data_IF_117639391396
#
_entry.id   IF_117639391396
#
_cell.length_a   1.000
_cell.length_b   1.000
_cell.length_c   1.000
_cell.angle_alpha   90.00
_cell.angle_beta   90.00
_cell.angle_gamma   90.00
#
_symmetry.space_group_name_H-M   'P 1'
#
loop_
_entity.id
_entity.type
_entity.pdbx_description
1 polymer ?
#
# COMPACT_ATOMS: atom_id res chain seq x y z
N UNK A 1 15.08 58.44 13.91
CA UNK A 1 14.77 57.81 13.23
C UNK A 1 14.95 56.25 13.33
N UNK A 2 13.53 55.35 14.15
CA UNK A 2 14.29 53.76 14.34
C UNK A 2 14.12 52.63 13.09
N UNK A 3 15.11 51.92 12.86
CA UNK A 3 14.49 50.21 12.43
C UNK A 3 15.33 49.38 13.23
N UNK A 4 14.29 48.80 13.50
CA UNK A 4 14.38 47.58 14.23
C UNK A 4 14.49 46.02 13.25
N UNK A 5 15.76 45.64 13.20
CA UNK A 5 15.65 44.38 12.83
C UNK A 5 15.01 43.24 13.12
N UNK A 6 13.55 42.49 12.92
CA UNK A 6 13.14 41.91 13.37
C UNK A 6 14.02 40.19 13.32
N UNK A 7 14.27 39.55 13.86
CA UNK A 7 14.87 38.46 13.88
C UNK A 7 13.85 37.69 13.89
N UNK A 8 13.03 36.78 12.38
CA UNK A 8 12.10 35.67 13.00
C UNK A 8 13.04 34.29 13.42
N UNK A 9 12.51 34.29 14.45
CA UNK A 9 12.98 32.75 14.87
C UNK A 9 11.75 31.41 14.49
N UNK A 10 12.32 30.92 13.42
CA UNK A 10 11.59 29.83 13.42
C UNK A 10 11.64 28.74 13.86
N UNK A 11 10.20 28.77 14.82
CA UNK A 11 9.90 27.50 15.65
C UNK A 11 9.34 26.34 14.69
N UNK A 12 10.83 25.70 14.86
CA UNK A 12 10.56 24.44 14.33
C UNK A 12 9.61 23.32 15.22
N UNK A 13 8.24 23.53 14.80
CA UNK A 13 7.11 22.13 15.46
C UNK A 13 7.81 20.74 15.15
N UNK A 14 8.49 20.31 15.80
CA UNK A 14 8.62 19.04 16.29
C UNK A 14 7.26 18.36 16.59
N UNK A 15 7.21 18.12 15.29
CA UNK A 15 6.03 16.87 16.20
C UNK A 15 6.88 15.84 16.45
N UNK A 16 6.58 15.64 18.22
CA UNK A 16 7.05 14.41 18.87
C UNK A 16 7.30 13.18 17.96
N UNK A 17 8.01 12.33 17.83
CA UNK A 17 7.78 11.33 17.27
C UNK A 17 7.38 10.45 18.21
N UNK A 18 6.20 10.27 18.23
CA UNK A 18 5.67 9.30 19.08
C UNK A 18 4.99 7.54 18.56
N UNK A 19 6.13 6.82 18.59
CA UNK A 19 6.28 5.41 18.52
C UNK A 19 6.60 4.52 18.57
N UNK A 20 5.65 3.52 18.98
CA UNK A 20 6.05 2.05 19.49
C UNK A 20 6.02 1.69 17.89
N UNK A 21 7.94 1.21 17.32
CA UNK A 21 7.84 1.31 16.17
C UNK A 21 7.17 0.04 14.99
N UNK A 22 6.69 0.82 14.06
CA UNK A 22 6.21 -0.20 13.09
C UNK A 22 6.75 -1.33 13.07
N UNK A 23 6.39 -2.35 12.86
CA UNK A 23 6.92 -4.03 12.51
C UNK A 23 7.62 -3.76 11.44
N UNK A 24 8.88 -4.38 11.53
CA UNK A 24 9.68 -4.28 10.02
C UNK A 24 9.54 -5.26 9.36
N UNK A 25 9.17 -5.86 8.12
CA UNK A 25 8.87 -7.07 7.17
C UNK A 25 9.54 -7.88 7.78
N UNK A 26 9.16 -8.90 7.43
CA UNK A 26 10.22 -10.54 7.67
C UNK A 26 10.77 -10.54 6.29
N UNK A 27 11.40 -10.91 6.39
CA UNK A 27 13.16 -11.22 4.90
C UNK A 27 12.34 -11.96 4.51
N UNK A 28 11.08 -12.62 3.98
CA UNK A 28 10.60 -13.51 3.47
C UNK A 28 9.45 -13.34 2.41
N UNK A 29 9.14 -14.64 1.74
CA UNK A 29 7.43 -14.17 0.79
C UNK A 29 6.34 -14.08 1.89
N UNK A 30 5.99 -12.64 1.85
CA UNK A 30 4.18 -12.05 2.39
C UNK A 30 3.43 -12.16 1.94
N UNK A 31 2.25 -13.34 2.62
CA UNK A 31 0.81 -12.96 1.65
C UNK A 31 0.41 -12.29 2.82
N UNK A 32 -0.37 -10.69 2.38
CA UNK A 32 -1.09 -10.11 3.38
C UNK A 32 -2.32 -9.97 2.94
N UNK A 33 -2.93 -10.23 3.86
CA UNK A 33 -5.02 -10.10 3.51
C UNK A 33 -5.49 -8.96 4.35
N UNK A 34 -6.19 -8.30 3.71
CA UNK A 34 -7.22 -6.96 3.72
C UNK A 34 -8.23 -6.74 3.68
N UNK A 35 -9.12 -6.60 4.06
CA UNK A 35 -10.56 -6.18 3.98
C UNK A 35 -10.73 -4.22 3.93
N UNK A 36 -11.43 -3.51 2.97
CA UNK A 36 -11.54 -2.36 2.86
C UNK A 36 -13.05 -2.11 2.08
N UNK A 37 -13.78 -0.76 1.89
CA UNK A 37 -14.87 -0.20 1.31
C UNK A 37 -13.91 0.82 0.79
N UNK A 38 -15.04 0.66 -0.57
CA UNK A 38 -14.51 1.88 -1.53
C UNK A 38 -15.94 2.31 -2.36
N UNK A 39 -15.62 3.47 -3.11
CA UNK A 39 -16.81 3.93 -4.25
C UNK A 39 -15.87 3.81 -5.54
N UNK A 40 -17.08 3.20 -6.77
CA UNK A 40 -16.78 3.20 -7.70
C UNK A 40 -17.97 4.05 -8.18
N UNK A 41 -17.40 4.40 -9.33
CA UNK A 41 -18.41 5.48 -10.42
C UNK A 41 -18.83 4.66 -11.41
N UNK A 42 -19.77 5.02 -12.12
CA UNK A 42 -20.55 4.24 -13.22
C UNK A 42 -20.75 5.24 -13.87
N UNK A 43 -21.28 5.35 -15.04
CA UNK A 43 -22.00 5.94 -16.09
C UNK A 43 -21.25 7.87 -16.52
N UNK A 44 -20.06 7.63 -16.45
CA UNK A 44 -19.16 8.55 -16.47
C UNK A 44 -19.58 9.55 -15.35
N UNK A 45 -19.35 9.20 -13.87
CA UNK A 45 -19.48 10.41 -12.52
C UNK A 45 -18.06 9.86 -12.81
N UNK A 46 -17.56 10.81 -11.71
CA UNK A 46 -16.60 10.66 -10.77
C UNK A 46 -16.48 10.40 -9.04
N UNK A 47 -15.41 9.65 -8.70
CA UNK A 47 -15.38 9.69 -7.08
C UNK A 47 -14.31 10.53 -6.25
N UNK A 48 -14.27 11.76 -7.09
CA UNK A 48 -13.28 13.17 -6.91
C UNK A 48 -13.43 14.23 -7.31
N UNK A 49 -13.95 15.25 -7.22
CA UNK A 49 -14.09 16.58 -7.75
C UNK A 49 -13.08 17.46 -8.86
N UNK A 50 -13.04 17.07 -9.80
CA UNK A 50 -12.28 18.45 -10.67
C UNK A 50 -10.91 17.03 -11.14
N UNK A 51 -10.76 15.78 -10.87
CA UNK A 51 -10.54 14.54 -11.34
C UNK A 51 -11.22 13.46 -12.42
N UNK A 52 -10.80 12.43 -13.00
CA UNK A 52 -11.14 11.53 -13.78
C UNK A 52 -11.34 10.14 -12.99
N UNK A 53 -10.95 10.34 -11.57
CA UNK A 53 -11.04 9.55 -10.76
C UNK A 53 -12.72 8.87 -10.91
N UNK A 54 -12.73 7.46 -11.01
CA UNK A 54 -13.62 6.64 -11.01
C UNK A 54 -13.73 5.52 -9.57
N UNK A 55 -12.53 5.29 -9.12
CA UNK A 55 -12.37 4.55 -8.23
C UNK A 55 -11.44 4.76 -6.58
N UNK A 56 -11.58 4.94 -5.29
CA UNK A 56 -11.03 5.06 -4.36
C UNK A 56 -11.77 4.58 -3.23
N UNK A 57 -10.52 3.80 -2.29
CA UNK A 57 -11.32 3.26 -1.15
C UNK A 57 -10.23 3.39 -0.15
N UNK A 58 -10.58 2.62 1.11
CA UNK A 58 -9.57 2.68 2.23
C UNK A 58 -9.87 1.00 2.81
N UNK A 59 -8.60 1.02 3.57
CA UNK A 59 -8.82 -0.37 4.52
C UNK A 59 -7.76 -0.73 5.38
N UNK A 60 -8.18 -2.01 5.65
CA UNK A 60 -7.38 -2.41 6.59
C UNK A 60 -6.70 -3.80 6.80
N UNK A 61 -5.46 -4.00 6.92
CA UNK A 61 -4.68 -5.24 6.98
C UNK A 61 -4.94 -6.10 8.35
N UNK A 62 -5.92 -7.04 7.91
CA UNK A 62 -6.43 -7.93 9.19
C UNK A 62 -5.21 -8.80 9.64
N UNK A 63 -4.29 -9.40 8.74
CA UNK A 63 -3.52 -10.51 8.55
C UNK A 63 -2.35 -10.08 8.04
N UNK A 64 -0.98 -9.99 8.66
CA UNK A 64 -0.11 -10.90 7.41
C UNK A 64 0.95 -12.00 8.20
N UNK A 65 1.36 -12.72 7.07
CA UNK A 65 1.67 -14.51 6.74
C UNK A 65 3.00 -14.24 5.94
N UNK A 66 4.06 -15.13 6.88
CA UNK A 66 4.60 -15.63 6.30
C UNK A 66 4.03 -16.35 4.94
N UNK A 67 4.84 -16.15 3.19
CA UNK A 67 4.73 -17.10 2.28
C UNK A 67 5.32 -18.26 2.04
N UNK A 68 4.80 -19.15 0.80
CA UNK A 68 5.53 -20.21 0.65
C UNK A 68 5.68 -19.58 -1.10
N UNK A 69 6.69 -19.67 -1.78
CA UNK A 69 6.76 -19.61 -3.50
C UNK A 69 6.02 -20.99 -3.24
N UNK A 70 4.81 -20.61 -4.54
CA UNK A 70 4.31 -21.70 -5.15
C UNK A 70 4.54 -21.79 -6.61
N UNK A 71 4.84 -20.63 -7.53
CA UNK A 71 5.11 -20.48 -9.01
C UNK A 71 5.82 -19.37 -8.79
N UNK A 72 7.35 -19.58 -8.51
CA UNK A 72 8.54 -18.47 -9.14
C UNK A 72 7.84 -17.41 -9.65
N UNK A 73 8.25 -16.31 -9.29
CA UNK A 73 7.57 -14.65 -9.96
C UNK A 73 6.46 -14.90 -10.33
N UNK A 74 5.24 -15.25 -9.81
CA UNK A 74 3.73 -15.53 -9.92
C UNK A 74 3.07 -15.38 -8.96
N UNK A 75 3.13 -16.83 -8.04
CA UNK A 75 1.96 -16.88 -6.80
C UNK A 75 3.15 -16.84 -5.42
N UNK A 76 2.78 -16.64 -4.29
CA UNK A 76 3.12 -16.67 -3.39
C UNK A 76 1.55 -16.99 -1.90
N UNK A 77 1.78 -18.30 -2.02
CA UNK A 77 0.81 -18.78 -0.69
C UNK A 77 1.32 -18.61 0.56
N UNK A 78 0.10 -18.59 1.18
CA UNK A 78 -0.32 -18.39 2.77
C UNK A 78 0.24 -19.78 3.42
N UNK A 79 1.11 -19.66 4.02
CA UNK A 79 1.56 -21.15 5.18
C UNK A 79 0.92 -21.31 6.22
N UNK A 80 -0.22 -19.98 6.65
CA UNK A 80 -0.25 -20.24 8.27
C UNK A 80 0.30 -19.87 9.42
N UNK A 81 2.08 -19.36 8.77
CA UNK A 81 2.52 -18.41 10.36
C UNK A 81 2.37 -17.08 9.81
N UNK A 82 1.36 -16.94 10.48
CA UNK A 82 0.82 -15.31 11.10
C UNK A 82 1.57 -14.62 11.83
N UNK A 83 2.57 -13.66 11.18
CA UNK A 83 3.53 -12.80 12.43
C UNK A 83 2.60 -11.63 12.63
N UNK A 84 1.81 -10.84 11.97
CA UNK A 84 1.16 -9.63 12.32
C UNK A 84 -0.82 -10.26 12.20
N UNK A 85 -1.56 -9.26 13.28
CA UNK A 85 -2.99 -9.49 13.14
C UNK A 85 -3.33 -8.24 13.78
N UNK A 86 -3.98 -7.59 13.24
CA UNK A 86 -4.73 -6.19 13.31
C UNK A 86 -5.07 -5.91 14.61
N UNK A 87 -4.53 -5.08 15.29
CA UNK A 87 -4.37 -4.89 16.99
C UNK A 87 -4.03 -5.49 17.85
N UNK A 88 -3.51 -7.02 17.53
CA UNK A 88 -3.10 -7.74 18.35
C UNK A 88 -1.69 -7.27 19.06
N UNK A 89 -0.81 -6.08 18.38
CA UNK A 89 0.75 -5.88 18.73
C UNK A 89 0.64 -4.29 18.89
N UNK A 90 -0.64 -3.99 19.90
CA UNK A 90 -0.37 -2.42 20.21
C UNK A 90 -0.73 -1.56 18.62
N UNK A 91 -0.98 -2.11 17.51
CA UNK A 91 -1.05 -1.68 16.22
C UNK A 91 -2.08 -2.19 14.80
N UNK A 92 -1.87 -0.93 13.73
CA UNK A 92 -2.98 -1.65 12.67
C UNK A 92 -2.07 -0.72 11.90
N UNK A 93 -2.23 -1.50 10.47
CA UNK A 93 -1.80 -0.86 9.30
C UNK A 93 -3.30 -0.75 8.32
N UNK A 94 -3.35 0.69 8.16
CA UNK A 94 -4.26 1.21 7.40
C UNK A 94 -3.82 1.55 6.36
N UNK A 95 -4.55 1.86 5.23
CA UNK A 95 -4.59 2.68 3.79
C UNK A 95 -5.53 2.88 3.16
N UNK A 96 -4.87 3.64 1.84
CA UNK A 96 -6.29 4.79 1.17
C UNK A 96 -5.75 4.13 -0.44
N UNK A 97 -6.37 3.48 -1.57
CA UNK A 97 -6.67 3.62 -2.67
C UNK A 97 -7.00 4.65 -3.20
N UNK A 98 -6.57 5.59 -4.28
CA UNK A 98 -7.43 6.59 -4.65
C UNK A 98 -6.66 6.61 -6.40
N UNK A 99 -7.07 7.72 -7.06
CA UNK A 99 -6.62 7.89 -8.79
C UNK A 99 -6.85 7.10 -8.88
N UNK A 100 -7.74 5.94 -9.44
CA UNK A 100 -7.95 4.95 -10.25
C UNK A 100 -8.66 5.46 -11.39
N UNK A 101 -8.47 5.69 -12.60
CA UNK A 101 -9.23 6.51 -13.53
C UNK A 101 -9.89 4.72 -14.61
N UNK A 102 -10.56 5.63 -15.43
CA UNK A 102 -11.10 4.79 -16.26
C UNK A 102 -10.58 3.68 -17.47
N UNK A 103 -10.17 2.91 -17.48
CA UNK A 103 -9.18 1.81 -19.01
C UNK A 103 -10.45 1.45 -20.08
N UNK A 104 -9.44 1.51 -21.21
CA UNK A 104 -10.04 0.88 -22.33
C UNK A 104 -10.60 -0.23 -21.95
N UNK A 105 -12.17 -1.18 -21.85
CA UNK A 105 -12.92 -2.31 -21.80
C UNK A 105 -12.29 -2.86 -23.32
N UNK A 106 -12.16 -4.92 -22.33
CA UNK A 106 -12.08 -5.25 -24.01
C UNK A 106 -12.40 -7.02 -22.95
N UNK A 107 -13.06 -7.69 -24.13
CA UNK A 107 -13.71 -8.71 -24.14
C UNK A 107 -13.42 -10.10 -22.85
N UNK A 108 -11.91 -9.56 -22.28
CA UNK A 108 -11.59 -10.43 -21.29
C UNK A 108 -11.32 -9.17 -20.16
N UNK A 109 -11.26 -8.26 -20.25
CA UNK A 109 -11.23 -6.73 -19.03
C UNK A 109 -12.13 -6.39 -19.19
N UNK A 110 -13.52 -6.39 -19.02
CA UNK A 110 -14.89 -5.70 -18.88
C UNK A 110 -14.40 -4.50 -17.98
N UNK A 111 -14.50 -4.29 -16.79
CA UNK A 111 -13.77 -3.63 -16.29
C UNK A 111 -12.79 -2.93 -16.42
N UNK A 112 -11.94 -2.54 -17.01
CA UNK A 112 -10.52 -2.19 -16.92
C UNK A 112 -10.51 -0.70 -16.17
N UNK A 113 -8.84 -0.91 -15.26
CA UNK A 113 -8.84 0.37 -15.16
C UNK A 113 -7.19 1.22 -15.18
N UNK A 114 -7.00 1.96 -15.43
CA UNK A 114 -5.79 2.97 -15.54
C UNK A 114 -5.21 3.65 -13.89
N UNK A 115 -3.93 3.62 -14.12
CA UNK A 115 -3.23 3.91 -12.96
C UNK A 115 -3.40 3.72 -11.55
N UNK A 116 -3.18 5.13 -10.55
CA UNK A 116 -4.36 4.91 -9.08
C UNK A 116 -2.68 4.66 -8.15
N UNK A 117 -2.75 5.01 -6.80
CA UNK A 117 -2.10 4.55 -5.92
C UNK A 117 -2.85 3.97 -4.87
N UNK A 118 -1.72 3.25 -3.92
CA UNK A 118 -2.06 2.68 -2.35
C UNK A 118 -1.46 2.96 -1.76
N UNK A 119 -1.59 4.01 -0.33
CA UNK A 119 -0.93 4.42 1.01
C UNK A 119 -0.95 3.44 1.87
N UNK A 120 0.31 3.31 2.08
CA UNK A 120 -0.11 1.98 3.35
C UNK A 120 0.76 3.38 4.68
N UNK A 121 -0.20 2.95 6.13
CA UNK A 121 0.23 3.74 7.28
C UNK A 121 0.42 2.51 8.34
N UNK A 122 0.70 2.72 9.50
CA UNK A 122 1.15 2.17 10.75
C UNK A 122 0.13 3.22 11.53
N UNK A 123 -0.77 2.64 12.28
CA UNK A 123 -1.68 3.40 13.32
C UNK A 123 -1.20 2.69 14.78
N UNK A 124 -0.23 3.17 15.47
CA UNK A 124 -0.31 2.89 16.51
C UNK A 124 -1.34 3.29 17.54
N UNK A 125 -2.01 1.93 18.34
CA UNK A 125 -3.05 1.71 19.18
C UNK A 125 -3.10 1.97 20.25
N UNK A 126 -1.92 2.27 20.93
CA UNK A 126 -1.45 2.29 21.96
C UNK A 126 -1.86 4.10 22.25
N UNK A 127 -1.81 4.89 21.25
CA UNK A 127 -1.89 6.54 20.63
C UNK A 127 -3.33 6.87 20.45
N UNK A 128 -3.62 6.12 19.25
CA UNK A 128 -4.39 6.37 18.55
C UNK A 128 -5.96 5.54 18.05
N UNK A 129 -7.01 5.58 18.51
CA UNK A 129 -8.09 4.57 18.86
C UNK A 129 -8.40 3.75 17.51
N UNK A 130 -8.12 2.50 17.47
CA UNK A 130 -8.51 1.61 16.57
C UNK A 130 -9.28 2.33 15.10
N UNK A 131 -9.05 2.32 13.95
CA UNK A 131 -9.88 2.73 12.88
C UNK A 131 -10.66 1.67 12.94
N UNK A 132 -12.47 1.49 11.88
CA UNK A 132 -13.13 0.80 11.83
C UNK A 132 -13.75 0.64 10.19
N UNK A 133 -13.82 -0.18 9.51
CA UNK A 133 -14.75 0.35 8.30
C UNK A 133 -16.32 -0.14 7.99
N UNK A 134 -17.35 -0.19 9.24
CA UNK A 134 -18.39 -0.08 9.38
C UNK A 134 -19.68 0.51 8.97
N UNK A 135 -18.99 1.75 8.49
CA UNK A 135 -19.70 2.86 7.86
C UNK A 135 -19.08 4.06 7.39
N UNK A 136 -19.24 4.69 5.96
CA UNK A 136 -19.00 5.94 5.75
C UNK A 136 -19.22 7.09 6.78
N UNK A 137 -18.54 7.61 7.54
CA UNK A 137 -18.46 8.73 7.90
C UNK A 137 -18.59 9.87 7.12
N UNK A 138 -19.10 10.71 7.26
CA UNK A 138 -19.06 12.00 6.57
C UNK A 138 -17.73 12.64 7.03
N UNK A 139 -16.84 13.20 5.62
CA UNK A 139 -15.70 13.45 5.59
C UNK A 139 -14.68 12.33 6.04
N UNK A 140 -15.01 11.18 6.05
CA UNK A 140 -13.86 9.75 6.21
C UNK A 140 -12.96 10.48 4.96
N UNK A 141 -13.52 10.77 3.35
CA UNK A 141 -12.26 11.09 2.50
C UNK A 141 -12.11 13.18 2.63
N UNK A 142 -10.69 13.50 3.26
CA UNK A 142 -10.40 14.33 3.99
C UNK A 142 -9.54 15.26 2.69
N UNK A 143 -9.71 14.21 1.48
CA UNK A 143 -8.65 15.08 -0.01
C UNK A 143 -8.29 13.96 -0.71
N UNK A 144 -8.02 14.52 -2.09
CA UNK A 144 -7.41 13.34 -2.78
C UNK A 144 -7.11 12.51 -2.68
N UNK A 145 -5.76 12.47 -1.96
CA UNK A 145 -4.85 11.14 -1.50
C UNK A 145 -4.83 10.97 0.49
N UNK A 146 -6.28 11.93 0.60
CA UNK A 146 -6.29 11.66 2.09
C UNK A 146 -7.82 11.13 2.72
N UNK A 147 -7.79 9.87 3.85
CA UNK A 147 -8.62 9.79 4.31
C UNK A 147 -8.43 9.59 5.84
N UNK A 148 -9.63 10.24 6.56
CA UNK A 148 -9.22 10.61 7.94
C UNK A 148 -9.85 9.20 8.93
N UNK A 149 -8.68 9.07 9.89
CA UNK A 149 -8.89 7.39 10.51
C UNK A 149 -7.81 6.36 9.42
N UNK A 150 -7.63 6.90 8.16
CA UNK A 150 -6.57 5.77 7.45
C UNK A 150 -5.14 6.03 6.55
N UNK A 151 -4.88 7.12 6.67
CA UNK A 151 -3.63 8.19 5.78
C UNK A 151 -3.00 8.54 7.60
N UNK A 152 -2.70 8.20 8.74
CA UNK A 152 -2.69 9.08 9.25
C UNK A 152 -1.78 8.06 10.38
N UNK A 153 -0.67 8.77 11.26
CA UNK A 153 0.25 7.50 11.97
C UNK A 153 1.92 7.77 10.62
N UNK A 154 2.53 6.50 10.76
CA UNK A 154 3.20 6.55 10.67
C UNK A 154 3.46 5.84 9.26
N UNK A 155 4.15 6.31 7.88
CA UNK A 155 3.98 6.19 6.61
C UNK A 155 4.87 5.12 6.52
N UNK A 156 4.19 3.97 5.81
CA UNK A 156 4.94 2.70 5.23
C UNK A 156 5.36 2.56 3.99
N UNK A 157 4.43 2.53 3.29
CA UNK A 157 5.01 2.51 1.82
C UNK A 157 3.84 3.19 0.75
N UNK A 158 4.35 3.84 -0.45
CA UNK A 158 3.38 4.01 -1.61
C UNK A 158 3.34 3.24 -2.68
N UNK A 159 2.01 2.86 -3.12
CA UNK A 159 2.32 1.92 -4.31
C UNK A 159 2.19 2.56 -5.54
N UNK A 160 2.41 1.96 -6.66
CA UNK A 160 0.84 2.50 -7.73
C UNK A 160 0.51 1.42 -8.43
N UNK A 161 -0.20 1.21 -8.84
CA UNK A 161 -1.40 0.38 -9.89
C UNK A 161 -0.19 -0.14 -11.36
N UNK A 162 0.42 -0.81 -11.69
CA UNK A 162 1.41 -0.92 -12.59
C UNK A 162 0.60 -1.53 -13.82
N UNK A 163 1.06 -1.68 -15.07
CA UNK A 163 0.63 -2.32 -16.31
C UNK A 163 0.84 -3.53 -16.28
N UNK A 164 0.46 -4.64 -16.61
CA UNK A 164 1.03 -6.40 -17.31
C UNK A 164 -0.17 -6.90 -16.32
N UNK A 165 -1.28 -6.70 -15.91
CA UNK A 165 -1.69 -7.68 -15.71
C UNK A 165 -2.67 -8.01 -17.07
N UNK A 166 -3.46 -6.76 -17.58
CA UNK A 166 -4.37 -6.88 -18.43
C UNK A 166 -3.36 -7.47 -19.95
N UNK A 167 -3.71 -8.37 -20.38
CA UNK A 167 -2.64 -9.14 -21.54
C UNK A 167 -3.05 -8.48 -22.56
N UNK A 168 -4.19 -7.64 -22.96
CA UNK A 168 -4.91 -7.47 -23.52
C UNK A 168 -4.56 -6.22 -24.52
N UNK A 169 -4.39 -5.22 -22.82
CA UNK A 169 -3.48 -3.67 -23.50
C UNK A 169 -2.49 -3.18 -22.59
N UNK A 170 -1.49 -2.89 -23.10
CA UNK A 170 -0.48 -2.21 -22.24
C UNK A 170 -0.76 -1.13 -21.22
N UNK A 171 -1.95 -0.87 -21.48
CA UNK A 171 -2.44 0.71 -20.42
C UNK A 171 -2.78 0.48 -19.17
N UNK A 172 -3.63 -0.59 -19.28
CA UNK A 172 -4.51 -0.94 -18.43
C UNK A 172 -3.79 -1.90 -16.87
N UNK A 173 -3.99 -1.06 -15.95
CA UNK A 173 -3.55 -1.25 -14.71
C UNK A 173 -3.94 -2.57 -13.70
N UNK A 174 -5.01 -2.18 -13.81
CA UNK A 174 -6.14 -3.36 -13.07
C UNK A 174 -6.84 -3.85 -13.70
N UNK A 175 -7.17 -5.32 -13.96
CA UNK A 175 -8.44 -6.51 -14.71
C UNK A 175 -9.75 -6.28 -13.70
N UNK A 176 -10.55 -6.09 -14.20
CA UNK A 176 -12.38 -6.06 -13.53
C UNK A 176 -13.18 -7.20 -14.26
N UNK A 177 -13.50 -8.19 -13.50
CA UNK A 177 -14.30 -8.67 -14.09
C UNK A 177 -15.52 -8.68 -14.09
N UNK A 178 -16.50 -7.67 -13.63
CA UNK A 178 -17.68 -7.17 -13.43
C UNK A 178 -18.19 -5.68 -13.45
N UNK A 179 -18.68 -5.13 -14.50
CA UNK A 179 -19.29 -3.90 -14.35
C UNK A 179 -20.07 -3.49 -13.29
N UNK A 180 -20.27 -2.61 -12.18
CA UNK A 180 -20.78 -2.42 -11.04
C UNK A 180 -21.92 -1.54 -12.27
N UNK A 181 -23.28 -2.42 -11.69
CA UNK A 181 -24.20 -1.57 -13.05
C UNK A 181 -25.69 -1.51 -12.27
N UNK A 182 -26.16 -2.10 -11.11
CA UNK A 182 -26.99 -1.84 -9.90
C UNK A 182 -26.66 -2.33 -8.55
N UNK A 183 -28.00 -2.14 -7.70
CA UNK A 183 -27.42 -2.30 -6.40
C UNK A 183 -27.39 -4.13 -6.66
N UNK A 184 -26.47 -4.33 -6.00
CA UNK A 184 -26.27 -6.30 -5.73
C UNK A 184 -25.17 -7.00 -6.19
N UNK A 185 -24.08 -6.01 -6.56
CA UNK A 185 -23.19 -6.52 -7.98
C UNK A 185 -22.01 -7.30 -7.16
N UNK A 186 -21.35 -7.87 -7.62
CA UNK A 186 -19.73 -8.76 -7.08
C UNK A 186 -19.25 -9.16 -8.53
N UNK A 187 -17.99 -8.79 -7.77
CA UNK A 187 -16.58 -9.22 -8.97
C UNK A 187 -15.58 -9.66 -8.62
N UNK A 188 -14.58 -9.40 -8.83
CA UNK A 188 -12.80 -9.71 -8.78
C UNK A 188 -11.84 -8.73 -9.78
N UNK A 189 -11.26 -8.37 -8.94
CA UNK A 189 -9.74 -7.47 -9.22
C UNK A 189 -8.65 -7.67 -9.13
N UNK A 190 -8.10 -7.85 -10.19
CA UNK A 190 -6.05 -8.66 -10.13
C UNK A 190 -5.84 -7.20 -10.73
N UNK A 191 -4.96 -7.38 -10.11
CA UNK A 191 -3.35 -5.60 -10.53
C UNK A 191 -2.31 -6.10 -10.19
N UNK A 192 -1.15 -5.68 -10.42
CA UNK A 192 -0.30 -5.41 -10.37
C UNK A 192 0.36 -4.48 -9.41
N UNK A 193 1.42 -4.15 -8.50
CA UNK A 193 1.87 -2.17 -7.94
C UNK A 193 3.49 -2.59 -7.64
N UNK A 194 3.52 -1.74 -8.04
CA UNK A 194 5.10 -0.84 -7.92
C UNK A 194 5.43 -0.03 -6.89
N UNK A 195 6.33 -0.08 -5.82
CA UNK A 195 6.80 0.57 -4.69
C UNK A 195 7.27 1.86 -5.52
N UNK A 196 6.46 3.28 -5.43
CA UNK A 196 7.57 4.97 -5.07
C UNK A 196 7.85 5.11 -4.38
N UNK A 197 9.15 4.82 -4.45
CA UNK A 197 10.42 5.28 -3.68
C UNK A 197 10.71 6.56 -3.47
N UNK A 198 10.37 7.35 -4.41
CA UNK A 198 10.37 8.84 -4.05
C UNK A 198 9.22 9.41 -3.34
N UNK A 199 8.43 8.74 -3.00
CA UNK A 199 7.65 9.15 -1.87
C UNK A 199 8.05 8.26 -0.23
N UNK A 200 8.70 7.81 -0.35
CA UNK A 200 9.84 7.04 0.66
C UNK A 200 8.57 5.88 1.71
N UNK A 201 8.73 6.20 3.35
CA UNK A 201 7.74 5.33 3.82
C UNK A 201 9.29 4.04 4.24
N UNK A 202 8.26 3.96 5.58
CA UNK A 202 9.63 2.63 6.70
C UNK A 202 9.32 1.26 5.42
N UNK A 203 8.23 0.75 4.47
CA UNK A 203 8.69 -0.29 3.43
C UNK A 203 8.94 -0.16 3.13
N UNK A 204 9.31 0.71 2.60
CA UNK A 204 9.56 1.37 0.99
C UNK A 204 10.77 0.54 0.40
N UNK A 205 11.46 0.18 0.96
CA UNK A 205 12.88 -0.51 0.54
C UNK A 205 12.74 -2.14 0.38
N UNK A 206 11.78 -2.09 1.58
CA UNK A 206 11.63 -3.61 1.76
C UNK A 206 10.95 -4.74 0.98
N UNK A 207 9.92 -3.81 -0.20
CA UNK A 207 8.33 -3.85 -0.92
C UNK A 207 9.21 -3.85 -1.90
N UNK A 208 10.41 -3.34 -2.56
CA UNK A 208 10.90 -2.87 -3.51
C UNK A 208 11.96 -4.20 -4.18
N UNK A 209 10.97 -5.09 -4.93
CA UNK A 209 11.63 -6.39 -4.43
C UNK A 209 11.42 -6.92 -6.43
N UNK A 210 10.82 -6.39 -7.09
CA UNK A 210 10.13 -6.75 -8.68
C UNK A 210 10.62 -8.19 -8.50
N UNK A 211 9.81 -9.04 -7.61
CA UNK A 211 9.67 -10.15 -8.08
C UNK A 211 8.58 -10.86 -8.26
N UNK A 212 7.38 -10.42 -8.83
CA UNK A 212 6.51 -10.85 -10.01
C UNK A 212 7.41 -10.22 -11.64
N UNK A 213 6.74 -11.79 -12.00
CA UNK A 213 7.00 -11.03 -13.61
C UNK A 213 5.71 -10.83 -14.54
N UNK A 214 5.95 -9.57 -14.74
CA UNK A 214 4.83 -9.61 -15.77
C UNK A 214 5.37 -9.20 -17.28
N UNK A 215 4.31 -9.53 -18.63
CA UNK A 215 4.68 -9.30 -19.72
C UNK A 215 5.45 -8.26 -20.03
N UNK A 216 4.77 -6.69 -19.09
CA UNK A 216 5.97 -5.36 -19.31
C UNK A 216 6.68 -5.26 -18.18
N UNK A 217 7.44 -6.28 -17.86
CA UNK A 217 8.42 -6.26 -16.61
C UNK A 217 8.56 -6.51 -15.28
N UNK A 218 9.13 -6.56 -14.20
CA UNK A 218 8.85 -7.21 -12.87
C UNK A 218 8.38 -5.62 -12.05
N UNK A 219 7.31 -6.24 -11.44
CA UNK A 219 6.42 -5.65 -10.01
C UNK A 219 6.83 -6.45 -9.10
N UNK A 220 6.49 -5.24 -7.80
CA UNK A 220 6.87 -5.92 -6.51
C UNK A 220 6.05 -6.58 -5.56
N UNK A 221 4.78 -6.41 -5.90
CA UNK A 221 3.48 -6.60 -5.57
C UNK A 221 2.23 -7.47 -6.17
N UNK A 222 1.64 -8.26 -6.17
CA UNK A 222 0.19 -8.87 -6.78
C UNK A 222 -0.89 -8.83 -5.94
N UNK A 223 -2.22 -8.36 -6.45
CA UNK A 223 -3.41 -8.31 -5.93
C UNK A 223 -4.49 -9.11 -6.49
N UNK A 224 -4.94 -9.40 -5.46
CA UNK A 224 -6.37 -10.37 -6.21
C UNK A 224 -7.45 -10.38 -5.35
N UNK A 225 -8.29 -9.34 -5.54
CA UNK A 225 -9.06 -8.69 -5.05
C UNK A 225 -10.73 -9.24 -5.29
N UNK A 226 -11.93 -9.56 -4.67
CA UNK A 226 -13.19 -9.25 -4.28
C UNK A 226 -13.94 -7.93 -4.14
N UNK A 227 -14.87 -7.68 -5.13
CA UNK A 227 -15.55 -6.50 -4.41
C UNK A 227 -17.28 -6.78 -4.63
N UNK A 228 -17.38 -6.81 -3.35
CA UNK A 228 -19.10 -6.95 -3.21
C UNK A 228 -20.05 -5.87 -2.89
N UNK A 229 -21.08 -5.42 -3.33
CA UNK A 229 -22.04 -4.36 -3.36
C UNK A 229 -22.18 -4.04 -1.80
N UNK A 230 -21.91 -2.85 -1.43
CA UNK A 230 -22.28 -1.99 -0.45
C UNK A 230 -23.25 -0.91 -0.35
N UNK A 231 -24.06 -1.23 0.28
CA UNK A 231 -25.12 0.06 0.07
C UNK A 231 -24.41 1.31 1.26
N UNK A 232 -23.86 0.99 2.21
CA UNK A 232 -23.16 1.72 3.15
C UNK A 232 -22.31 2.93 2.62
N UNK A 233 -21.63 2.53 1.87
CA UNK A 233 -20.67 3.54 1.23
C UNK A 233 -20.83 3.62 -0.53
N UNK A 234 -22.31 4.11 -0.80
CA UNK A 234 -22.64 4.51 -1.94
C UNK A 234 -22.15 6.12 -1.65
N UNK A 235 -21.87 6.78 -2.56
CA UNK A 235 -21.06 7.78 -2.68
C UNK A 235 -22.42 9.53 -3.18
N UNK A 236 -23.43 8.94 -4.07
CA UNK A 236 -24.01 9.61 -4.49
C UNK A 236 -24.23 9.18 -5.82
N UNK A 237 -25.24 10.19 -6.79
CA UNK A 237 -26.12 9.74 -7.57
C UNK A 237 -24.86 8.90 -8.51
N UNK A 238 -24.92 7.75 -9.03
CA UNK A 238 -23.87 6.76 -10.07
C UNK A 238 -22.46 6.85 -9.31
N UNK A 239 -22.08 6.73 -8.02
CA UNK A 239 -21.25 6.08 -7.41
C UNK A 239 -21.61 4.96 -6.26
N UNK A 240 -21.69 4.16 -6.60
CA UNK A 240 -21.68 2.39 -6.09
C UNK A 240 -20.56 2.48 -4.74
N UNK A 241 -21.18 1.93 -3.52
CA UNK A 241 -20.31 1.48 -2.88
C UNK A 241 -20.30 -0.06 -3.04
N UNK A 242 -18.84 -0.55 -2.19
CA UNK A 242 -18.28 -1.77 -2.94
C UNK A 242 -17.50 -2.16 -1.39
N UNK A 243 -17.52 -3.48 -0.81
CA UNK A 243 -16.67 -3.97 0.45
C UNK A 243 -15.96 -4.63 -0.21
N UNK A 244 -14.37 -4.33 -0.22
CA UNK A 244 -13.50 -5.34 -0.69
C UNK A 244 -12.69 -6.27 -0.08
N UNK A 245 -12.32 -7.46 -0.22
CA UNK A 245 -12.13 -8.17 1.04
C UNK A 245 -10.76 -8.89 -0.57
N UNK A 246 -10.40 -9.69 0.29
CA UNK A 246 -8.93 -10.98 -0.49
C UNK A 246 -7.77 -10.00 -0.32
N UNK A 247 -6.49 -10.98 -0.88
CA UNK A 247 -4.94 -10.70 -0.84
C UNK A 247 -4.13 -9.99 -1.41
N UNK A 248 -3.44 -9.17 -0.35
CA UNK A 248 -2.09 -9.01 -1.57
C UNK A 248 -1.11 -9.90 -1.10
N UNK A 249 0.07 -9.94 -2.39
CA UNK A 249 1.40 -10.73 -2.09
C UNK A 249 2.69 -10.07 -2.41
N UNK A 250 3.29 -10.52 -1.53
CA UNK A 250 4.51 -9.48 -1.91
C UNK A 250 5.90 -10.32 -1.47
N UNK A 251 7.34 -9.95 -1.66
CA UNK A 251 8.04 -10.51 -1.41
C UNK A 251 9.06 -9.53 -1.03
N UNK A 252 9.27 -9.55 0.46
CA UNK A 252 9.93 -8.88 1.27
C UNK A 252 11.42 -8.86 1.22
N UNK A 253 12.37 -8.10 0.74
CA UNK A 253 13.84 -7.94 1.00
C UNK A 253 14.58 -7.53 1.72
N UNK A 254 15.67 -7.57 2.04
CA UNK A 254 17.13 -6.93 2.83
C UNK A 254 16.63 -5.43 2.62
N UNK A 255 16.75 -4.67 3.57
CA UNK A 255 16.57 -3.04 3.56
C UNK A 255 18.42 -3.10 2.74
N UNK A 256 18.59 -2.31 1.87
CA UNK A 256 20.01 -1.90 1.43
C UNK A 256 21.25 -2.02 2.65
N UNK A 257 21.00 -1.06 3.12
CA UNK A 257 21.65 -0.47 4.49
C UNK A 257 21.99 -1.47 5.77
N UNK A 258 21.19 -2.41 5.53
CA UNK A 258 21.55 -3.40 6.02
C UNK A 258 22.75 -4.61 5.83
N UNK A 259 22.73 -4.68 4.67
CA UNK A 259 23.94 -5.50 3.62
C UNK A 259 24.97 -4.19 3.77
N UNK A 260 24.66 -2.88 3.75
CA UNK A 260 26.04 -1.88 3.82
C UNK A 260 26.58 -2.02 4.93
N UNK A 261 26.14 -2.19 6.13
CA UNK A 261 26.26 -2.05 7.18
C UNK A 261 27.60 -3.53 7.86
N UNK A 262 26.69 -4.83 7.32
CA UNK A 262 27.40 -5.74 7.12
C UNK A 262 28.50 -6.15 6.61
N UNK A 263 28.80 -4.94 5.69
CA UNK A 263 30.11 -4.89 4.70
C UNK A 263 31.01 -4.05 5.28
N UNK A 264 30.58 -3.19 6.00
CA UNK A 264 30.96 -2.11 6.88
C UNK A 264 31.68 -2.67 8.21
N UNK A 265 30.96 -3.55 8.82
CA UNK A 265 31.52 -4.26 10.19
C UNK A 265 32.25 -5.41 9.44
N UNK A 266 32.32 -5.95 8.08
CA UNK A 266 33.25 -7.02 7.60
C UNK A 266 34.57 -6.07 7.50
N UNK A 267 34.64 -4.62 7.21
CA UNK A 267 35.87 -4.15 6.54
C UNK A 267 36.46 -3.77 8.15
N UNK A 268 35.13 -3.34 9.22
CA UNK A 268 36.45 -2.93 10.73
C UNK A 268 36.75 -4.28 11.18
N UNK A 269 36.20 -5.60 10.90
CA UNK A 269 36.81 -6.42 11.61
C UNK A 269 38.18 -6.99 10.61
N UNK A 270 38.58 -6.29 9.48
CA UNK A 270 39.29 -6.83 8.59
C UNK A 270 40.60 -5.88 9.20
N UNK A 271 40.35 -4.91 9.24
CA UNK A 271 40.89 -3.50 9.66
C UNK A 271 41.90 -4.02 11.24
N UNK A 272 41.04 -4.23 11.63
CA UNK A 272 41.52 -4.90 13.58
C UNK A 272 42.11 -6.03 13.06
N UNK A 273 41.89 -7.25 12.73
CA UNK A 273 42.81 -8.17 12.47
C UNK A 273 44.40 -8.11 11.65
N UNK A 274 44.20 -7.15 10.79
CA UNK A 274 45.38 -6.50 10.10
C UNK A 274 46.47 -6.25 11.28
N UNK A 275 45.58 -5.31 11.98
CA UNK A 275 46.16 -4.13 13.03
C UNK A 275 47.06 -5.51 14.27
N UNK A 276 46.55 -6.62 14.44
CA UNK A 276 47.08 -7.08 15.48
C UNK A 276 48.23 -8.28 15.19
N UNK A 277 48.14 -8.62 13.60
CA UNK A 277 49.26 -9.15 13.09
C UNK A 277 50.16 -7.63 13.02
N UNK A 278 50.44 -6.87 12.41
CA UNK A 278 51.14 -5.94 12.65
C UNK A 278 51.87 -5.61 14.05
N UNK A 279 51.30 -6.13 15.16
CA UNK A 279 51.52 -5.91 16.37
C UNK A 279 52.51 -7.48 17.36
N UNK A 280 52.53 -7.96 16.51
CA UNK A 280 53.02 -9.53 16.49
C UNK A 280 54.45 -10.03 16.11
N UNK A 281 55.19 -8.93 15.26
CA UNK A 281 56.72 -8.40 15.19
C UNK A 281 57.10 -7.64 16.11
#
# INVERSE_FOLDING_TARGET
MKKFAAFAVGAAMSFGAYAAPAPSLPLTPIYLKFTGQEQIAINGATTFAGSNEINWGVFTVSTMERGTVNTPNDQIDPTGDIWYVNGLTGGQVTGMFYGIEAGTPSATNPFPATRGYMDLYWRDTDKMSKTTLDTINPGVRCGWNCATGFTEGTFLARLFFDTGMDVSNPNNTIVGSTVPSSNGFSGQADSYASVDRSAGGLWAEQLDSNWFSSWQGSRDLRFKNSYNYNANWNGGENILGARVDDPGQAYAVPEPGALSLMGLAMVGMGAVLRRREKKAA
#
